data_IF_545200804441
#
_entry.id   IF_545200804441
#
_cell.length_a   1.000
_cell.length_b   1.000
_cell.length_c   1.000
_cell.angle_alpha   90.00
_cell.angle_beta   90.00
_cell.angle_gamma   90.00
#
_symmetry.space_group_name_H-M   'P 1'
#
loop_
_entity.id
_entity.type
_entity.pdbx_description
1 polymer ?
#
# COMPACT_ATOMS: atom_id res chain seq x y z
N UNK A 1 18.57 8.33 4.17
CA UNK A 1 17.13 7.91 3.65
C UNK A 1 16.37 9.07 3.10
N UNK A 2 17.01 8.83 1.68
CA UNK A 2 16.02 9.52 0.72
C UNK A 2 14.67 9.58 0.94
N UNK A 3 14.23 10.20 1.51
CA UNK A 3 12.42 10.59 1.73
C UNK A 3 11.32 10.18 1.03
N UNK A 4 10.69 9.02 1.08
CA UNK A 4 9.38 8.72 0.21
C UNK A 4 8.09 9.88 1.60
N UNK A 5 8.56 11.39 1.49
CA UNK A 5 7.72 12.09 1.69
C UNK A 5 6.32 11.96 0.54
N UNK A 6 5.40 12.74 1.46
CA UNK A 6 4.28 13.02 0.30
C UNK A 6 3.53 14.38 1.08
N UNK A 7 2.23 14.51 1.33
CA UNK A 7 1.66 15.51 1.78
C UNK A 7 -0.04 15.58 1.62
N UNK A 8 -1.11 16.00 2.30
CA UNK A 8 -2.26 16.24 1.61
C UNK A 8 -2.68 17.90 2.24
N UNK A 9 -3.54 18.94 1.89
CA UNK A 9 -4.08 19.62 1.64
C UNK A 9 -5.56 19.65 3.07
N UNK A 10 -5.90 19.89 4.01
CA UNK A 10 -7.25 19.62 4.54
C UNK A 10 -7.44 20.96 5.37
N UNK A 11 -8.81 21.23 4.31
CA UNK A 11 -9.17 23.13 5.96
C UNK A 11 -7.78 23.85 5.16
N UNK A 12 -7.45 23.97 3.79
CA UNK A 12 -6.35 25.09 3.96
C UNK A 12 -4.73 24.97 4.54
N UNK A 13 -5.04 23.91 5.55
CA UNK A 13 -3.56 23.43 6.17
C UNK A 13 -2.73 22.46 5.43
N UNK A 14 -1.23 22.29 5.38
CA UNK A 14 -0.56 21.08 5.04
C UNK A 14 -0.73 20.18 5.86
N UNK A 15 -0.78 18.99 5.83
CA UNK A 15 -0.43 17.71 6.65
C UNK A 15 0.10 16.66 6.21
N UNK A 16 1.59 16.92 6.61
CA UNK A 16 2.65 15.95 6.15
C UNK A 16 2.54 14.12 6.41
N UNK A 17 3.17 13.90 5.36
CA UNK A 17 2.96 12.30 5.53
C UNK A 17 4.16 11.30 4.87
N UNK A 18 4.45 10.24 5.15
CA UNK A 18 5.23 9.63 4.39
C UNK A 18 4.18 8.65 3.04
N UNK A 19 5.02 8.46 2.34
CA UNK A 19 4.70 7.15 1.25
C UNK A 19 5.45 5.66 1.49
N UNK A 20 4.71 4.31 1.29
CA UNK A 20 5.35 3.43 0.68
C UNK A 20 4.52 2.25 0.02
N UNK A 21 5.83 1.68 -0.90
CA UNK A 21 5.13 0.99 -1.84
C UNK A 21 4.20 -0.43 -1.53
N UNK A 22 3.15 -0.50 -1.82
CA UNK A 22 2.48 -1.92 -1.27
C UNK A 22 1.86 -2.22 -2.06
N UNK A 23 1.32 -4.10 -2.32
CA UNK A 23 0.90 -4.86 -3.03
C UNK A 23 -1.07 -4.99 -2.87
N UNK A 24 -2.11 -4.14 -3.43
CA UNK A 24 -2.92 -5.06 -3.10
C UNK A 24 -3.43 -6.13 -4.15
N UNK A 25 -4.48 -6.43 -3.76
CA UNK A 25 -5.28 -7.97 -4.20
C UNK A 25 -6.88 -7.51 -4.58
N UNK A 26 -7.06 -7.44 -5.76
CA UNK A 26 -8.00 -6.56 -6.29
C UNK A 26 -8.79 -7.67 -7.84
N UNK A 27 -9.63 -8.27 -8.41
CA UNK A 27 -10.11 -8.72 -9.41
C UNK A 27 -9.27 -10.42 -9.52
N UNK A 28 -8.19 -10.67 -8.80
CA UNK A 28 -7.44 -11.88 -8.87
C UNK A 28 -6.32 -11.17 -9.09
N UNK A 29 -6.12 -10.01 -9.56
CA UNK A 29 -4.96 -10.02 -9.84
C UNK A 29 -3.83 -9.09 -8.48
N UNK A 30 -2.83 -8.71 -8.49
CA UNK A 30 -1.96 -7.52 -7.97
C UNK A 30 -2.07 -6.39 -8.06
N UNK A 31 -1.41 -5.51 -7.87
CA UNK A 31 -1.55 -4.34 -8.15
C UNK A 31 -0.94 -2.64 -6.89
N UNK A 32 0.58 -2.94 -7.72
CA UNK A 32 1.55 -2.02 -6.76
C UNK A 32 1.06 -0.55 -6.97
N UNK A 33 0.87 -0.47 -5.22
CA UNK A 33 0.12 1.22 -5.17
C UNK A 33 0.61 1.47 -4.29
N UNK A 34 0.82 3.15 -3.36
CA UNK A 34 1.27 3.33 -2.45
C UNK A 34 0.29 3.58 -1.11
N UNK A 35 1.05 2.94 -0.12
CA UNK A 35 0.83 3.45 1.29
C UNK A 35 0.87 4.45 1.28
N UNK A 36 -0.12 5.95 2.21
CA UNK A 36 0.13 6.89 2.31
C UNK A 36 -0.43 7.10 3.97
N UNK A 37 0.71 7.58 4.37
CA UNK A 37 0.29 7.61 6.47
C UNK A 37 0.49 9.33 6.42
N UNK A 38 -0.71 9.60 6.82
CA UNK A 38 -0.55 11.23 7.52
C UNK A 38 -0.47 11.45 8.81
N UNK A 39 0.19 12.80 9.26
CA UNK A 39 0.39 13.04 10.65
C UNK A 39 -0.90 13.52 11.66
N UNK A 40 -1.97 13.51 10.80
CA UNK A 40 -3.26 13.49 11.41
C UNK A 40 -4.21 11.87 11.33
N UNK A 41 -3.14 10.82 11.30
CA UNK A 41 -3.85 9.72 11.94
C UNK A 41 -4.11 9.03 10.04
N UNK A 42 -4.59 10.03 9.15
CA UNK A 42 -5.11 9.69 8.12
C UNK A 42 -4.43 8.64 7.22
N UNK A 43 -4.57 7.33 6.90
CA UNK A 43 -4.13 6.19 5.74
C UNK A 43 -4.96 6.34 4.84
N UNK A 44 -4.13 6.53 3.68
CA UNK A 44 -5.12 6.10 2.22
C UNK A 44 -3.98 4.91 1.52
N UNK A 45 -4.96 3.73 1.18
CA UNK A 45 -4.40 2.80 0.39
C UNK A 45 -4.76 2.59 -0.84
N UNK A 46 -5.50 3.09 -1.52
CA UNK A 46 -6.53 3.68 -3.12
C UNK A 46 -7.74 3.45 -2.32
N UNK A 47 -8.30 3.49 -1.07
CA UNK A 47 -9.07 4.22 -0.25
C UNK A 47 -8.65 4.67 1.10
N UNK A 48 -9.54 5.83 1.50
CA UNK A 48 -10.00 6.75 3.03
C UNK A 48 -9.53 5.54 3.64
N UNK A 49 -8.96 5.67 5.08
CA UNK A 49 -9.34 4.91 5.80
C UNK A 49 -7.93 5.28 7.15
N UNK A 50 -8.29 4.56 8.21
CA UNK A 50 -7.80 4.71 9.55
C UNK A 50 -6.73 3.28 10.22
N UNK A 51 -5.96 2.82 10.77
CA UNK A 51 -5.10 2.16 11.48
C UNK A 51 -5.94 0.47 11.60
N UNK A 52 -7.18 0.55 12.18
CA UNK A 52 -7.68 -0.57 11.86
C UNK A 52 -8.78 -0.97 10.70
N UNK A 53 -8.67 -0.10 9.70
CA UNK A 53 -9.11 -0.25 8.39
C UNK A 53 -7.93 -0.92 7.66
N UNK A 54 -6.71 -0.41 7.60
CA UNK A 54 -5.71 -1.30 7.22
C UNK A 54 -5.31 -2.32 8.17
N UNK A 55 -5.42 -2.63 9.54
CA UNK A 55 -5.30 -3.54 9.67
C UNK A 55 -6.24 -5.09 9.09
N UNK A 56 -7.42 -4.50 9.14
CA UNK A 56 -8.83 -5.54 8.65
C UNK A 56 -8.60 -6.02 7.22
N UNK A 57 -7.79 -4.63 6.22
CA UNK A 57 -7.39 -5.21 4.77
C UNK A 57 -6.23 -5.90 5.22
N UNK A 58 -5.15 -5.77 5.74
CA UNK A 58 -4.05 -6.80 6.10
C UNK A 58 -4.93 -8.35 6.55
N UNK A 59 -5.82 -8.10 7.16
CA UNK A 59 -6.12 -9.84 7.82
C UNK A 59 -7.10 -10.31 6.42
N UNK A 60 -7.51 -9.43 5.97
CA UNK A 60 -8.47 -10.13 4.56
C UNK A 60 -7.12 -10.16 3.37
N UNK A 61 -6.34 -10.34 3.45
CA UNK A 61 -5.18 -10.29 2.56
C UNK A 61 -5.51 -9.45 1.09
N UNK A 62 -6.17 -8.55 1.03
CA UNK A 62 -6.40 -7.34 0.39
C UNK A 62 -5.34 -6.37 0.20
N UNK A 63 -4.52 -6.01 1.57
CA UNK A 63 -3.36 -5.24 1.25
C UNK A 63 -2.26 -6.90 1.61
N UNK A 64 -1.58 -7.18 0.75
CA UNK A 64 -0.96 -8.35 0.58
C UNK A 64 0.71 -8.11 0.90
N UNK A 65 1.08 -9.06 1.56
CA UNK A 65 2.65 -8.88 2.22
C UNK A 65 3.10 -10.69 1.92
N UNK A 66 2.07 -11.52 1.01
CA UNK A 66 2.40 -12.24 0.23
C UNK A 66 1.75 -12.72 -1.24
N UNK A 67 2.72 -12.67 -2.25
CA UNK A 67 2.65 -12.52 -3.59
C UNK A 67 2.96 -14.28 -4.40
N UNK A 68 1.87 -14.45 -4.79
CA UNK A 68 2.07 -15.65 -5.48
C UNK A 68 3.08 -15.66 -7.47
N UNK A 69 4.29 -16.27 -7.40
CA UNK A 69 4.79 -16.29 -8.49
C UNK A 69 3.53 -17.09 -9.75
N UNK A 70 4.29 -16.32 -11.20
CA UNK A 70 3.01 -16.08 -11.50
C UNK A 70 1.50 -15.18 -11.97
N UNK A 71 1.64 -15.14 -10.74
CA UNK A 71 0.65 -13.77 -10.77
C UNK A 71 0.73 -12.76 -11.45
N UNK A 72 -0.30 -11.82 -12.10
CA UNK A 72 -0.15 -11.05 -12.69
C UNK A 72 0.12 -10.01 -11.69
N UNK A 73 0.37 -8.67 -12.00
CA UNK A 73 0.85 -7.27 -11.32
C UNK A 73 0.48 -6.52 -12.54
N UNK A 74 0.32 -4.66 -12.07
CA UNK A 74 0.30 -4.22 -12.65
C UNK A 74 0.21 -2.50 -11.96
N UNK A 75 1.06 -1.52 -11.97
CA UNK A 75 1.13 -0.58 -11.91
C UNK A 75 0.17 0.58 -12.85
N UNK A 76 -0.96 1.01 -12.23
CA UNK A 76 -1.95 2.04 -12.94
C UNK A 76 -1.45 2.78 -13.56
N UNK A 77 -1.64 2.99 -15.32
CA UNK A 77 -1.48 3.48 -15.95
C UNK A 77 0.21 3.53 -16.45
N UNK A 78 1.04 2.43 -15.92
CA UNK A 78 2.17 3.10 -16.16
C UNK A 78 2.61 1.00 -16.75
N UNK A 79 2.44 0.02 -16.31
CA UNK A 79 2.77 -1.19 -16.74
C UNK A 79 1.78 -2.26 -16.27
N UNK A 80 2.24 -3.69 -16.52
CA UNK A 80 1.68 -4.88 -16.20
C UNK A 80 3.08 -6.17 -16.61
N UNK A 81 2.70 -6.29 -15.50
CA UNK A 81 3.93 -7.67 -15.49
C UNK A 81 3.43 -9.12 -15.11
N UNK A 82 4.24 -10.19 -14.97
CA UNK A 82 3.59 -11.27 -14.27
C UNK A 82 5.13 -11.55 -13.45
N UNK A 83 4.87 -12.07 -12.26
CA UNK A 83 5.58 -12.18 -11.07
C UNK A 83 6.35 -13.46 -11.58
N UNK A 84 7.70 -13.27 -11.22
CA UNK A 84 8.94 -14.60 -11.73
C UNK A 84 8.62 -15.05 -10.35
N UNK A 85 10.15 -15.23 -9.65
CA UNK A 85 10.48 -15.80 -8.15
C UNK A 85 10.26 -14.36 -7.11
N UNK A 86 9.31 -15.04 -6.13
CA UNK A 86 9.44 -14.04 -5.18
C UNK A 86 9.94 -13.95 -3.64
N UNK A 87 10.55 -12.75 -3.24
CA UNK A 87 10.39 -12.39 -2.00
C UNK A 87 10.07 -11.50 -1.40
N UNK A 88 9.52 -11.88 -0.18
CA UNK A 88 8.92 -10.57 0.51
C UNK A 88 9.52 -10.59 1.80
N UNK A 89 9.22 -9.61 2.43
CA UNK A 89 10.29 -9.00 3.59
C UNK A 89 10.10 -8.70 4.48
N UNK A 90 8.58 -8.31 4.65
CA UNK A 90 7.77 -7.52 5.49
C UNK A 90 6.59 -8.34 5.60
N UNK A 91 6.20 -8.54 7.07
CA UNK A 91 5.36 -9.48 7.34
C UNK A 91 3.60 -8.35 7.54
N UNK A 92 2.87 -8.75 7.84
CA UNK A 92 1.02 -8.02 8.33
C UNK A 92 1.60 -7.23 9.86
N UNK A 93 2.04 -7.95 10.52
CA UNK A 93 2.48 -7.22 11.33
C UNK A 93 3.48 -6.36 11.71
N UNK A 94 4.69 -6.76 11.02
CA UNK A 94 5.90 -5.01 11.18
C UNK A 94 5.47 -4.32 10.14
N UNK A 95 4.21 -4.11 8.84
CA UNK A 95 3.67 -3.37 8.24
C UNK A 95 2.97 -2.06 8.95
N UNK A 96 2.02 -2.70 10.06
CA UNK A 96 1.44 -2.10 11.24
C UNK A 96 2.31 -1.40 11.95
N UNK A 97 3.58 -1.51 12.26
CA UNK A 97 4.67 -1.23 13.37
C UNK A 97 4.47 -1.72 14.54
#
# INVERSE_FOLDING_TARGET
>A
MTGNRTYRIVDEERIDGILRPIFIRNGGDFYLTDLKIFADGAIHYREWGDLDGLRSKLAAGWVATTLDEGARASAHDLASWRFGKVVTWITAEELLG
#
